data_IF_587826628235
#
_entry.id   IF_587826628235
#
_cell.length_a   1.000
_cell.length_b   1.000
_cell.length_c   1.000
_cell.angle_alpha   90.00
_cell.angle_beta   90.00
_cell.angle_gamma   90.00
#
_symmetry.space_group_name_H-M   'P 1'
#
loop_
_entity.id
_entity.type
_entity.pdbx_description
1 polymer ?
#
# COMPACT_ATOMS: atom_id res chain seq x y z
N UNK A 1 33.29 -12.89 56.36
CA UNK A 1 33.43 -13.53 54.97
C UNK A 1 31.89 -13.43 54.44
N UNK A 2 30.84 -13.39 54.72
CA UNK A 2 29.71 -14.26 53.80
C UNK A 2 30.01 -12.70 52.89
N UNK A 3 29.64 -11.47 53.26
CA UNK A 3 29.74 -10.43 52.92
C UNK A 3 30.22 -9.70 51.51
N UNK A 4 31.71 -10.45 51.60
CA UNK A 4 32.46 -10.34 50.46
C UNK A 4 32.21 -10.79 48.83
N UNK A 5 31.55 -12.03 49.54
CA UNK A 5 31.07 -13.07 48.71
C UNK A 5 30.20 -12.58 47.38
N UNK A 6 29.08 -11.61 48.64
CA UNK A 6 28.16 -11.16 47.39
C UNK A 6 28.15 -9.78 46.64
N UNK A 7 29.36 -9.39 47.07
CA UNK A 7 29.98 -8.19 46.19
C UNK A 7 30.54 -8.20 44.94
N UNK A 8 30.89 -9.44 44.79
CA UNK A 8 31.89 -10.22 43.68
C UNK A 8 30.58 -11.00 42.87
N UNK A 9 29.67 -11.44 43.47
CA UNK A 9 28.66 -11.71 42.55
C UNK A 9 27.63 -10.71 41.81
N UNK A 10 27.41 -9.47 42.43
CA UNK A 10 26.37 -8.66 42.05
C UNK A 10 27.76 -7.55 40.49
N UNK A 11 28.72 -7.93 40.52
CA UNK A 11 29.20 -7.28 39.30
C UNK A 11 29.30 -8.01 38.33
N UNK A 12 29.33 -9.26 38.51
CA UNK A 12 28.80 -10.39 37.21
C UNK A 12 27.76 -10.29 36.42
N UNK A 13 26.23 -9.57 36.90
CA UNK A 13 25.39 -9.80 36.18
C UNK A 13 25.34 -8.74 35.69
N UNK A 14 25.91 -7.51 36.34
CA UNK A 14 25.64 -5.87 35.42
C UNK A 14 26.70 -6.01 34.21
N UNK A 15 27.47 -7.17 33.87
CA UNK A 15 28.09 -6.89 32.19
C UNK A 15 27.35 -7.61 31.31
N UNK A 16 26.01 -8.31 31.71
CA UNK A 16 25.20 -9.26 30.22
C UNK A 16 24.32 -8.11 29.90
N UNK A 17 24.02 -6.86 30.68
CA UNK A 17 22.77 -6.38 30.12
C UNK A 17 23.62 -5.05 29.09
N UNK A 18 24.11 -5.89 27.42
CA UNK A 18 24.97 -4.62 26.56
C UNK A 18 24.55 -5.04 25.40
N UNK A 19 24.84 -6.58 25.21
CA UNK A 19 24.03 -7.17 23.29
C UNK A 19 22.56 -7.05 23.50
N UNK A 20 22.07 -5.97 23.06
CA UNK A 20 20.89 -5.81 22.37
C UNK A 20 21.42 -6.00 20.88
N UNK A 21 20.54 -7.07 20.39
CA UNK A 21 20.72 -7.64 18.85
C UNK A 21 20.18 -6.04 18.31
N UNK A 22 21.09 -5.40 17.01
CA UNK A 22 20.23 -4.31 16.43
C UNK A 22 19.31 -5.39 15.28
N UNK A 23 18.48 -4.77 15.52
CA UNK A 23 17.32 -5.42 14.97
C UNK A 23 17.88 -4.81 13.50
N UNK A 24 18.27 -4.91 12.89
CA UNK A 24 18.25 -4.25 11.48
C UNK A 24 16.76 -4.52 10.68
N UNK A 25 15.55 -3.56 10.99
CA UNK A 25 14.75 -3.31 10.01
C UNK A 25 14.84 -3.34 8.57
N UNK A 26 14.39 -4.56 8.52
CA UNK A 26 14.82 -4.82 6.64
C UNK A 26 13.74 -3.58 5.99
N UNK A 27 14.02 -2.60 5.62
CA UNK A 27 13.23 -1.56 4.65
C UNK A 27 13.34 -2.66 3.61
N UNK A 28 12.06 -2.83 3.24
CA UNK A 28 11.64 -2.91 1.77
C UNK A 28 11.42 -1.80 1.02
N UNK A 29 12.03 -2.01 -0.48
CA UNK A 29 12.53 -1.86 -1.60
C UNK A 29 11.61 -0.32 -1.64
N UNK A 30 10.13 -0.35 -0.61
CA UNK A 30 9.18 1.01 -1.35
C UNK A 30 8.71 1.19 0.20
N UNK A 31 9.20 0.58 0.61
CA UNK A 31 8.31 1.18 2.28
C UNK A 31 7.97 2.52 2.43
N UNK A 32 9.31 3.92 2.32
CA UNK A 32 8.78 5.11 2.14
C UNK A 32 7.76 5.36 1.16
N UNK A 33 7.74 4.93 0.06
CA UNK A 33 6.23 4.89 -0.54
C UNK A 33 4.86 4.73 -0.27
N UNK A 34 4.75 3.61 0.42
CA UNK A 34 3.85 3.12 0.76
C UNK A 34 3.56 3.75 1.81
N UNK A 35 4.74 4.40 3.29
CA UNK A 35 4.30 5.48 3.93
C UNK A 35 3.51 6.52 3.28
N UNK A 36 3.90 7.07 2.53
CA UNK A 36 4.20 8.61 2.06
C UNK A 36 1.99 8.19 1.46
N UNK A 37 2.42 7.48 1.01
CA UNK A 37 0.93 6.89 0.66
C UNK A 37 -0.16 6.79 1.16
N UNK A 38 0.13 6.39 2.16
CA UNK A 38 -0.72 6.06 3.22
C UNK A 38 -0.70 7.25 4.35
N UNK A 39 0.13 8.16 4.24
CA UNK A 39 -0.23 9.50 4.98
C UNK A 39 -1.29 10.19 3.79
N UNK A 40 -0.56 10.25 2.88
CA UNK A 40 -1.15 11.03 1.73
C UNK A 40 -3.00 10.67 1.60
N UNK A 41 -3.07 9.73 1.82
CA UNK A 41 -4.27 9.19 1.14
C UNK A 41 -5.37 8.33 2.53
N UNK A 42 -5.20 8.52 3.66
CA UNK A 42 -5.19 8.15 4.50
C UNK A 42 -5.96 6.51 4.90
N UNK A 43 -4.70 5.79 4.35
CA UNK A 43 -4.80 4.31 4.31
C UNK A 43 -3.66 3.65 4.99
N UNK A 44 -3.51 2.92 5.45
CA UNK A 44 -2.63 2.25 6.32
C UNK A 44 -1.84 1.36 5.03
N UNK A 45 -0.50 1.92 5.30
CA UNK A 45 0.35 1.63 4.36
C UNK A 45 0.81 0.22 4.80
N UNK A 46 0.57 -0.67 5.59
CA UNK A 46 0.57 -2.16 5.67
C UNK A 46 -0.35 -2.72 4.84
N UNK A 47 -1.88 -2.02 4.71
CA UNK A 47 -2.81 -2.05 3.91
C UNK A 47 -2.40 -2.26 2.59
N UNK A 48 -1.60 -1.46 2.02
CA UNK A 48 -0.78 -1.14 0.84
C UNK A 48 0.07 -1.93 -0.08
N UNK A 49 0.62 -2.05 1.27
CA UNK A 49 1.53 -3.07 1.23
C UNK A 49 1.41 -4.63 1.11
N UNK A 50 0.54 -4.80 1.52
CA UNK A 50 -0.47 -6.33 1.47
C UNK A 50 -1.21 -6.62 0.01
N UNK A 51 -2.01 -5.73 -0.25
CA UNK A 51 -2.49 -5.26 -1.48
C UNK A 51 -1.79 -5.20 -2.88
N UNK A 52 -0.28 -4.44 -2.85
CA UNK A 52 0.80 -4.77 -3.66
C UNK A 52 1.16 -5.85 -3.77
N UNK A 53 1.23 -6.39 -2.47
CA UNK A 53 1.92 -8.11 -2.33
C UNK A 53 1.34 -9.19 -2.79
N UNK A 54 -0.33 -9.41 -2.77
CA UNK A 54 -1.22 -9.86 -3.30
C UNK A 54 -1.11 -9.69 -5.07
N UNK A 55 -1.20 -8.55 -5.48
CA UNK A 55 -1.37 -7.62 -7.25
C UNK A 55 0.18 -8.30 -7.61
N UNK A 56 1.08 -8.10 -7.47
CA UNK A 56 2.03 -7.83 -7.94
C UNK A 56 3.61 -8.72 -7.26
N UNK A 57 3.09 -9.65 -5.88
CA UNK A 57 4.55 -10.25 -5.17
C UNK A 57 5.75 -9.05 -5.48
N UNK A 58 5.15 -7.53 -5.13
CA UNK A 58 5.70 -6.27 -4.84
C UNK A 58 7.22 -6.07 -6.18
N UNK A 59 6.67 -6.91 -7.43
CA UNK A 59 7.09 -6.96 -8.22
C UNK A 59 7.02 -5.78 -9.26
N UNK A 60 7.89 -4.59 -9.33
CA UNK A 60 7.12 -3.31 -9.91
C UNK A 60 7.08 -3.51 -11.40
N UNK A 61 7.71 -3.97 -11.94
CA UNK A 61 7.57 -4.54 -13.89
C UNK A 61 6.40 -5.19 -14.37
N UNK A 62 5.65 -5.95 -13.20
CA UNK A 62 4.55 -7.02 -13.33
C UNK A 62 3.30 -6.38 -14.40
N UNK A 63 2.99 -7.02 -15.54
CA UNK A 63 2.10 -6.73 -16.30
C UNK A 63 0.98 -7.79 -16.26
N UNK A 64 -0.12 -7.73 -16.24
CA UNK A 64 -0.89 -8.55 -16.29
C UNK A 64 -2.09 -8.34 -17.56
N UNK A 65 -2.50 -9.50 -17.81
CA UNK A 65 -3.75 -9.08 -19.19
C UNK A 65 -4.89 -9.88 -19.18
N UNK A 66 -5.62 -9.09 -19.24
CA UNK A 66 -7.35 -9.33 -18.71
C UNK A 66 -8.00 -9.76 -20.26
N UNK A 67 -7.92 -11.29 -19.85
CA UNK A 67 -8.43 -11.16 -21.38
C UNK A 67 -10.21 -12.27 -21.55
N UNK A 68 -10.62 -11.78 -22.59
CA UNK A 68 -11.94 -12.42 -22.65
C UNK A 68 -11.87 -13.13 -24.15
N UNK A 69 -12.17 -14.66 -24.34
CA UNK A 69 -12.40 -15.55 -25.59
C UNK A 69 -10.97 -15.18 -25.98
N UNK A 70 -10.14 -15.05 -25.31
CA UNK A 70 -9.28 -15.12 -25.57
C UNK A 70 -8.43 -13.60 -26.57
N UNK A 71 -9.28 -12.77 -26.28
CA UNK A 71 -8.82 -11.16 -26.87
C UNK A 71 -8.93 -10.50 -25.69
N UNK A 72 -7.57 -9.73 -25.40
CA UNK A 72 -7.19 -8.70 -24.26
C UNK A 72 -8.09 -7.55 -24.46
N UNK A 73 -8.78 -7.01 -23.29
CA UNK A 73 -9.93 -6.25 -22.83
C UNK A 73 -9.16 -5.01 -22.37
N UNK A 74 -8.34 -5.29 -21.22
CA UNK A 74 -7.48 -4.64 -20.16
C UNK A 74 -6.20 -4.86 -19.89
N UNK A 75 -5.23 -4.33 -19.94
CA UNK A 75 -3.77 -4.62 -19.12
C UNK A 75 -3.47 -3.78 -17.47
N UNK A 76 -2.86 -4.61 -16.44
CA UNK A 76 -2.50 -4.16 -15.38
C UNK A 76 -0.97 -3.73 -15.37
N UNK A 77 -0.80 -2.72 -14.67
CA UNK A 77 0.73 -2.74 -14.48
C UNK A 77 1.15 -2.05 -13.34
N UNK A 78 2.39 -2.80 -13.09
CA UNK A 78 3.31 -2.25 -11.80
C UNK A 78 2.86 -2.71 -10.27
N UNK A 79 3.13 -2.01 -9.45
CA UNK A 79 3.17 -2.50 -7.99
C UNK A 79 1.85 -2.62 -7.51
N UNK A 80 0.52 -2.02 -7.83
CA UNK A 80 -0.64 -1.81 -7.38
C UNK A 80 -1.38 -2.27 -8.83
N UNK A 81 -1.08 -2.92 -10.06
CA UNK A 81 -1.91 -3.53 -10.76
C UNK A 81 -2.83 -2.17 -11.41
N UNK A 82 -2.62 -1.26 -11.98
CA UNK A 82 -3.05 0.12 -12.29
C UNK A 82 -3.81 -0.80 -13.46
N UNK A 83 -5.11 -0.67 -13.25
CA UNK A 83 -6.16 -1.41 -14.76
C UNK A 83 -5.69 -0.03 -15.68
N UNK A 84 -5.38 -0.40 -17.47
CA UNK A 84 -5.57 0.60 -18.55
C UNK A 84 -6.67 1.63 -18.24
N UNK A 85 -7.69 1.26 -17.97
CA UNK A 85 -9.36 2.16 -17.96
C UNK A 85 -9.02 3.54 -17.17
N UNK A 86 -7.90 3.40 -16.03
CA UNK A 86 -7.54 4.47 -15.40
C UNK A 86 -6.67 5.35 -16.58
N UNK A 87 -5.54 5.15 -17.26
CA UNK A 87 -5.04 5.86 -18.24
C UNK A 87 -5.42 7.15 -18.38
N UNK A 88 -6.35 6.83 -19.40
CA UNK A 88 -6.98 8.25 -19.82
C UNK A 88 -7.21 9.30 -19.13
N UNK A 89 -7.91 9.03 -17.82
CA UNK A 89 -7.40 10.31 -16.93
C UNK A 89 -6.98 10.45 -16.15
N UNK A 90 -5.55 9.64 -16.13
CA UNK A 90 -4.24 9.65 -15.20
C UNK A 90 -4.09 11.03 -16.41
N UNK A 91 -4.09 10.59 -17.70
CA UNK A 91 -3.27 11.70 -19.04
C UNK A 91 -4.00 13.08 -18.67
N UNK A 92 -5.21 12.76 -18.16
CA UNK A 92 -6.41 14.25 -18.54
C UNK A 92 -5.83 15.20 -17.47
N UNK A 93 -5.69 14.53 -16.34
CA UNK A 93 -5.12 15.05 -15.34
C UNK A 93 -3.69 15.55 -14.91
N UNK A 94 -2.96 14.89 -16.25
CA UNK A 94 -1.50 15.77 -16.03
C UNK A 94 -0.58 14.56 -14.99
N UNK A 95 -1.40 13.38 -14.35
CA UNK A 95 -0.70 12.70 -13.53
C UNK A 95 0.39 12.08 -14.23
N UNK A 96 0.16 11.31 -15.33
CA UNK A 96 1.49 10.52 -16.27
C UNK A 96 1.32 11.42 -18.19
N UNK A 97 2.28 11.05 -18.44
CA UNK A 97 2.49 11.17 -20.05
C UNK A 97 1.97 9.80 -20.57
N UNK A 98 2.75 9.08 -20.51
CA UNK A 98 2.54 7.82 -20.72
C UNK A 98 2.23 6.54 -19.51
N UNK A 99 2.11 5.40 -19.91
CA UNK A 99 1.60 3.93 -19.58
C UNK A 99 3.21 3.26 -18.95
N UNK A 100 4.09 3.80 -19.45
CA UNK A 100 5.41 3.35 -18.81
C UNK A 100 5.91 3.58 -17.62
N UNK A 101 5.19 4.81 -17.33
CA UNK A 101 5.48 6.17 -16.10
C UNK A 101 5.22 5.02 -15.08
N UNK A 102 3.85 4.14 -15.34
CA UNK A 102 3.25 3.32 -14.26
C UNK A 102 4.42 1.63 -13.45
N UNK A 103 4.83 1.66 -14.29
CA UNK A 103 6.64 0.83 -14.50
C UNK A 103 7.41 1.68 -14.39
N UNK A 104 7.90 2.23 -14.87
CA UNK A 104 9.34 3.11 -14.83
C UNK A 104 9.55 3.74 -13.56
N UNK A 105 8.21 4.08 -13.08
CA UNK A 105 8.06 4.97 -11.34
C UNK A 105 7.56 4.28 -10.75
N UNK A 106 7.99 3.11 -9.78
CA UNK A 106 7.12 2.43 -9.01
C UNK A 106 6.58 3.35 -7.86
N UNK A 107 7.09 4.30 -7.44
CA UNK A 107 6.21 4.89 -6.66
C UNK A 107 5.35 6.02 -6.54
N UNK A 108 5.30 6.01 -8.48
CA UNK A 108 4.22 6.75 -8.53
C UNK A 108 3.19 5.74 -8.87
N UNK A 109 3.51 4.60 -9.12
CA UNK A 109 1.82 3.56 -9.32
C UNK A 109 1.71 3.57 -7.83
N UNK A 110 1.92 3.32 -6.73
CA UNK A 110 2.00 3.18 -5.22
C UNK A 110 1.11 3.59 -5.28
N UNK A 111 1.58 5.28 -5.33
CA UNK A 111 0.88 6.79 -5.10
C UNK A 111 -0.56 6.64 -5.96
N UNK A 112 -0.73 6.32 -7.23
CA UNK A 112 -1.83 6.00 -7.77
C UNK A 112 -2.82 4.85 -7.44
N UNK A 113 -2.21 3.93 -7.11
CA UNK A 113 -3.65 2.70 -6.58
C UNK A 113 -4.02 3.00 -5.60
N UNK A 114 -2.80 3.83 -4.41
CA UNK A 114 -3.45 4.31 -3.20
C UNK A 114 -4.94 5.54 -3.07
N UNK A 115 -4.88 6.89 -4.45
CA UNK A 115 -5.86 7.21 -4.72
C UNK A 115 -6.83 6.46 -5.16
N UNK A 116 -7.15 5.64 -5.98
CA UNK A 116 -7.70 5.16 -6.59
C UNK A 116 -8.89 4.27 -5.54
N UNK A 117 -7.98 3.80 -4.56
CA UNK A 117 -8.69 2.78 -3.34
C UNK A 117 -9.42 3.89 -2.86
N UNK A 118 -8.61 5.19 -2.28
CA UNK A 118 -9.30 6.22 -1.48
C UNK A 118 -10.46 6.54 -2.44
N UNK A 119 -10.63 6.98 -3.49
CA UNK A 119 -11.94 7.34 -3.83
C UNK A 119 -12.78 6.64 -4.40
N UNK A 120 -12.61 5.24 -4.15
CA UNK A 120 -13.39 3.75 -4.18
C UNK A 120 -13.74 4.11 -2.53
N UNK A 121 -12.84 4.42 -1.59
CA UNK A 121 -13.72 4.06 -0.40
C UNK A 121 -14.57 5.12 -0.12
N UNK A 122 -14.26 6.54 -0.57
CA UNK A 122 -15.31 7.40 -0.52
C UNK A 122 -16.81 7.32 -0.65
N UNK A 123 -16.50 6.33 -2.51
CA UNK A 123 -18.67 5.83 -2.58
C UNK A 123 -18.76 5.11 -1.56
N UNK A 124 -18.46 3.52 -1.26
CA UNK A 124 -18.78 2.72 -0.14
C UNK A 124 -18.51 2.32 1.03
N UNK A 125 -17.37 3.60 1.53
CA UNK A 125 -17.13 3.30 2.95
C UNK A 125 -15.94 2.38 3.10
N UNK A 126 -15.23 2.26 4.30
CA UNK A 126 -13.78 1.62 4.75
C UNK A 126 -14.37 0.38 4.96
N UNK A 127 -14.78 -1.02 4.57
CA UNK A 127 -15.82 -2.04 4.55
C UNK A 127 -14.64 -2.97 4.07
N UNK A 128 -14.79 -4.09 4.29
CA UNK A 128 -14.08 -5.55 3.90
C UNK A 128 -14.63 -5.65 1.95
N UNK A 129 -16.17 -5.70 1.28
CA UNK A 129 -16.55 -5.55 1.06
C UNK A 129 -16.64 -4.69 -0.01
N UNK A 130 -16.05 -3.28 0.39
CA UNK A 130 -15.44 -2.01 -0.45
C UNK A 130 -14.00 -2.76 -0.96
N UNK A 131 -13.17 -3.01 -0.17
CA UNK A 131 -11.39 -3.82 -0.55
C UNK A 131 -11.74 -4.66 -1.46
N UNK A 132 -12.62 -5.25 -1.25
CA UNK A 132 -12.67 -6.52 -2.28
C UNK A 132 -13.49 -6.15 -3.77
N UNK A 133 -13.91 -5.22 -3.82
CA UNK A 133 -14.31 -4.29 -5.15
C UNK A 133 -13.33 -3.60 -5.91
N UNK A 134 -12.70 -3.67 -5.41
CA UNK A 134 -11.10 -2.63 -6.07
C UNK A 134 -10.16 -3.51 -7.01
N UNK A 135 -10.39 -4.91 -6.44
CA UNK A 135 -9.97 -6.19 -7.70
C UNK A 135 -10.72 -6.43 -9.11
N UNK A 136 -12.56 -6.39 -8.15
CA UNK A 136 -13.39 -7.00 -8.98
C UNK A 136 -14.53 -5.87 -9.87
N UNK A 137 -13.93 -4.90 -9.82
CA UNK A 137 -15.16 -4.00 -10.42
C UNK A 137 -16.68 -4.26 -9.64
N UNK A 138 -17.13 -3.29 -9.38
CA UNK A 138 -18.72 -2.84 -9.06
C UNK A 138 -19.42 -3.87 -9.45
N UNK A 139 -20.27 -5.01 -8.72
CA UNK A 139 -21.68 -5.13 -8.78
C UNK A 139 -22.36 -4.67 -8.09
N UNK A 140 -23.45 -3.86 -8.28
CA UNK A 140 -24.22 -2.60 -7.37
C UNK A 140 -24.64 -3.58 -6.61
N UNK A 141 -24.05 -2.79 -5.18
CA UNK A 141 -24.47 -3.43 -3.86
C UNK A 141 -24.98 -2.31 -3.31
N UNK A 142 -26.57 -2.09 -2.47
CA UNK A 142 -27.75 -2.12 -2.10
C UNK A 142 -27.02 -1.23 -0.88
N UNK A 143 -27.14 0.36 -0.61
CA UNK A 143 -27.12 0.75 0.70
C UNK A 143 -26.22 0.05 2.19
N UNK A 144 -25.29 0.94 2.27
CA UNK A 144 -25.34 0.82 3.94
C UNK A 144 -23.86 1.87 3.90
N UNK A 145 -24.71 3.25 4.56
CA UNK A 145 -23.73 4.23 4.98
C UNK A 145 -23.42 3.93 6.04
N UNK A 146 -22.12 4.06 6.30
CA UNK A 146 -21.25 4.32 7.45
C UNK A 146 -20.46 5.04 7.27
N UNK A 147 -20.82 6.76 7.14
CA UNK A 147 -20.24 7.46 6.69
C UNK A 147 -18.78 8.19 7.78
N UNK A 148 -17.97 7.75 7.95
CA UNK A 148 -16.73 9.10 8.91
C UNK A 148 -16.35 9.76 7.55
N UNK A 149 -17.56 10.76 7.39
CA UNK A 149 -17.08 11.89 6.11
C UNK A 149 -16.31 12.97 6.62
N UNK A 150 -16.19 13.29 7.78
CA UNK A 150 -15.00 14.22 7.77
C UNK A 150 -13.86 13.66 7.44
N UNK A 151 -13.32 13.25 7.01
CA UNK A 151 -11.75 12.34 6.65
C UNK A 151 -11.24 13.02 5.61
N UNK A 152 -12.52 12.82 4.37
CA UNK A 152 -12.33 12.82 2.97
C UNK A 152 -12.90 13.71 1.96
N UNK A 153 -12.74 15.12 2.38
CA UNK A 153 -12.73 16.13 1.25
C UNK A 153 -11.76 16.67 0.88
N UNK A 154 -10.53 16.22 1.21
CA UNK A 154 -8.80 16.33 1.31
C UNK A 154 -8.70 15.75 -0.42
N UNK A 155 -9.06 14.64 -0.59
CA UNK A 155 -8.68 13.67 -1.18
C UNK A 155 -8.71 13.50 -2.95
N UNK A 156 -9.40 14.78 -2.98
CA UNK A 156 -10.02 15.18 -4.32
C UNK A 156 -8.85 15.95 -5.17
N UNK A 157 -7.61 15.86 -4.89
CA UNK A 157 -6.15 16.56 -5.74
C UNK A 157 -5.15 15.48 -5.75
N UNK A 158 -5.04 15.36 -7.02
CA UNK A 158 -3.72 14.04 -7.51
C UNK A 158 -2.42 14.90 -6.44
#
# INVERSE_FOLDING_TARGET
MRSVLYILLSCISSLIFSLQPAYSATTTRFDACFAQAGQRYLIDPLLLKSIATVESSLIPDRINHNKEKGKILSTDYGLMQINSSHIPNLKKLGVIKDKSELIDNPCLNIQIGAWILATHFQKCGINWSCLGSYNAGFKKVTNRKESNTHAMSTINTW
#
